data_IF_516859936690
#
_entry.id   IF_516859936690
#
_cell.length_a   1.000
_cell.length_b   1.000
_cell.length_c   1.000
_cell.angle_alpha   90.00
_cell.angle_beta   90.00
_cell.angle_gamma   90.00
#
_symmetry.space_group_name_H-M   'P 1'
#
loop_
_entity.id
_entity.type
_entity.pdbx_description
1 polymer ?
#
# COMPACT_ATOMS: atom_id res chain seq x y z
N UNK A 1 -36.44 12.01 24.85
CA UNK A 1 -35.07 11.65 24.89
C UNK A 1 -34.80 13.03 24.67
N UNK A 2 -33.97 14.09 25.74
CA UNK A 2 -33.56 15.47 25.25
C UNK A 2 -32.24 15.43 24.09
N UNK A 3 -32.29 16.18 23.82
CA UNK A 3 -30.49 16.33 22.93
C UNK A 3 -29.40 16.42 23.46
N UNK A 4 -29.20 16.63 24.72
CA UNK A 4 -28.21 16.63 25.52
C UNK A 4 -28.11 14.72 25.96
N UNK A 5 -29.47 14.26 26.19
CA UNK A 5 -28.97 12.53 26.05
C UNK A 5 -28.86 11.67 25.20
N UNK A 6 -29.17 12.62 24.09
CA UNK A 6 -28.91 11.95 22.64
C UNK A 6 -26.77 11.62 22.28
N UNK A 7 -26.58 13.12 22.98
CA UNK A 7 -25.08 13.31 22.72
C UNK A 7 -24.52 12.26 23.51
N UNK A 8 -24.77 12.10 24.68
CA UNK A 8 -23.87 11.77 26.02
C UNK A 8 -23.95 10.10 25.52
N UNK A 9 -25.34 9.38 25.07
CA UNK A 9 -25.25 8.21 24.36
C UNK A 9 -24.18 7.73 22.96
N UNK A 10 -24.16 8.73 22.54
CA UNK A 10 -23.73 8.79 21.15
C UNK A 10 -21.72 8.95 21.64
N UNK A 11 -21.39 9.72 22.60
CA UNK A 11 -19.88 9.87 23.17
C UNK A 11 -19.75 8.85 24.06
N UNK A 12 -20.04 8.01 24.83
CA UNK A 12 -20.49 6.74 25.66
C UNK A 12 -20.09 5.74 24.69
N UNK A 13 -21.04 5.76 23.27
CA UNK A 13 -20.83 4.46 22.84
C UNK A 13 -19.44 4.87 21.41
N UNK A 14 -19.06 5.86 21.19
CA UNK A 14 -17.92 6.35 20.69
C UNK A 14 -16.57 6.07 21.32
N UNK A 15 -17.35 6.31 22.92
CA UNK A 15 -15.52 5.90 23.67
C UNK A 15 -15.42 4.47 24.32
N UNK A 16 -16.92 3.89 24.37
CA UNK A 16 -16.66 1.92 24.35
C UNK A 16 -16.18 1.43 23.01
N UNK A 17 -16.42 2.26 22.12
CA UNK A 17 -16.37 1.62 20.60
C UNK A 17 -14.83 1.98 20.51
N UNK A 18 -14.14 3.16 20.96
CA UNK A 18 -12.12 3.11 21.19
C UNK A 18 -12.47 2.38 21.91
N UNK A 19 -12.44 1.99 22.93
CA UNK A 19 -11.58 0.98 24.44
C UNK A 19 -11.92 -0.23 23.87
N UNK A 20 -12.83 -0.76 23.01
CA UNK A 20 -12.76 -2.20 22.47
C UNK A 20 -12.10 -2.21 21.36
N UNK A 21 -11.63 -1.62 20.56
CA UNK A 21 -10.51 -1.58 19.35
C UNK A 21 -9.08 -1.50 19.86
N UNK A 22 -9.07 -0.56 20.91
CA UNK A 22 -7.66 -0.84 22.06
C UNK A 22 -7.07 -2.06 22.22
N UNK A 23 -8.71 -2.93 22.68
CA UNK A 23 -8.02 -4.33 23.16
C UNK A 23 -7.41 -5.28 22.02
N UNK A 24 -8.04 -4.98 20.80
CA UNK A 24 -8.04 -5.70 19.70
C UNK A 24 -7.06 -5.22 18.67
N UNK A 25 -6.27 -4.10 18.51
CA UNK A 25 -5.33 -4.29 18.17
C UNK A 25 -4.05 -3.43 18.96
N UNK A 26 -3.07 -4.18 18.57
CA UNK A 26 -1.99 -3.54 18.65
C UNK A 26 -1.07 -2.71 17.68
N UNK A 27 -0.71 -1.74 17.92
CA UNK A 27 -0.09 -0.64 16.92
C UNK A 27 1.29 -0.48 17.60
N UNK A 28 2.19 -0.96 17.16
CA UNK A 28 3.87 -0.70 17.03
C UNK A 28 4.32 -0.01 16.48
N UNK A 29 4.76 1.08 16.97
CA UNK A 29 5.12 2.26 16.09
C UNK A 29 6.77 2.53 15.94
N UNK A 30 7.37 3.09 14.95
CA UNK A 30 8.72 3.30 15.13
C UNK A 30 9.45 2.01 14.54
N UNK A 31 9.10 0.72 14.19
CA UNK A 31 9.97 -0.14 13.20
C UNK A 31 10.66 0.02 12.30
N UNK A 32 12.04 -0.25 13.30
CA UNK A 32 12.95 -0.59 11.90
C UNK A 32 13.06 -1.82 10.65
N UNK A 33 13.24 -1.27 9.85
CA UNK A 33 12.95 -2.54 8.61
C UNK A 33 13.76 -2.24 7.55
N UNK A 34 14.78 -1.05 7.11
CA UNK A 34 15.73 -0.69 6.66
C UNK A 34 16.90 -0.95 7.62
N UNK A 35 18.38 -0.95 6.44
CA UNK A 35 19.31 -0.74 7.43
C UNK A 35 19.96 0.32 8.02
N UNK A 36 20.71 0.00 9.03
CA UNK A 36 21.07 0.97 10.03
C UNK A 36 21.57 2.32 9.47
N UNK A 37 21.24 3.18 10.44
CA UNK A 37 21.47 4.39 10.04
C UNK A 37 20.31 5.30 8.66
N UNK A 38 19.08 4.61 8.32
CA UNK A 38 18.04 4.77 7.64
C UNK A 38 16.64 5.37 8.79
N UNK A 39 16.47 6.75 8.64
CA UNK A 39 15.44 7.45 9.27
C UNK A 39 13.88 6.84 8.98
N UNK A 40 13.43 6.17 7.82
CA UNK A 40 12.92 5.41 7.23
C UNK A 40 12.21 4.85 8.43
N UNK A 41 10.64 4.37 8.69
CA UNK A 41 10.64 3.81 9.92
C UNK A 41 9.28 2.51 9.50
N UNK A 42 8.57 1.98 9.73
CA UNK A 42 7.20 1.34 9.98
C UNK A 42 6.10 1.64 11.17
N UNK A 43 4.98 1.19 10.94
CA UNK A 43 4.10 1.44 12.10
C UNK A 43 3.38 -0.52 11.54
N UNK A 44 3.21 -0.60 12.66
CA UNK A 44 2.89 -2.26 12.68
C UNK A 44 1.31 -2.31 13.31
N UNK A 45 0.23 -2.72 12.36
CA UNK A 45 -1.03 -3.22 12.85
C UNK A 45 -1.36 -4.41 12.99
N UNK A 46 -1.28 -5.18 14.43
CA UNK A 46 -1.07 -6.37 14.62
C UNK A 46 -2.61 -7.60 15.32
N UNK A 47 -3.14 -7.98 15.27
CA UNK A 47 -4.29 -8.49 15.43
C UNK A 47 -3.72 -9.06 17.13
N UNK A 48 -4.74 -8.77 18.06
CA UNK A 48 -4.55 -8.88 19.61
C UNK A 48 -5.62 -10.47 19.79
N UNK A 49 -5.22 -11.21 20.33
CA UNK A 49 -5.34 -12.70 21.05
C UNK A 49 -5.51 -13.76 19.65
N UNK A 50 -4.63 -13.80 19.05
CA UNK A 50 -4.51 -14.93 18.43
C UNK A 50 -4.15 -15.75 18.47
N UNK A 51 -4.56 -16.85 18.14
CA UNK A 51 -4.25 -18.41 18.80
C UNK A 51 -3.50 -18.73 18.39
N UNK A 52 -1.94 -19.14 19.17
CA UNK A 52 -0.53 -19.24 18.71
C UNK A 52 -0.33 -20.13 17.55
N UNK A 53 -1.36 -21.34 17.71
CA UNK A 53 -1.15 -22.13 16.02
C UNK A 53 -1.77 -21.42 14.52
N UNK A 54 -2.81 -20.09 14.77
CA UNK A 54 -3.03 -19.26 13.87
C UNK A 54 -1.69 -18.76 13.21
N UNK A 55 -1.41 -18.53 11.91
CA UNK A 55 -0.73 -17.27 11.22
C UNK A 55 -1.60 -16.50 10.66
N UNK A 56 -1.47 -15.18 10.84
CA UNK A 56 -2.06 -14.33 9.72
C UNK A 56 -1.46 -13.99 8.24
N UNK A 57 -1.94 -13.37 7.51
CA UNK A 57 -1.52 -12.78 5.97
C UNK A 57 -1.37 -11.50 6.26
N UNK A 58 -0.15 -11.04 5.67
CA UNK A 58 0.25 -9.57 5.91
C UNK A 58 -0.28 -8.73 5.14
N UNK A 59 0.19 -7.33 5.10
CA UNK A 59 -0.32 -6.39 3.98
C UNK A 59 0.61 -5.30 4.14
N UNK A 60 1.62 -5.01 3.16
CA UNK A 60 2.00 -3.71 3.56
C UNK A 60 1.17 -2.54 2.92
N UNK A 61 1.59 -1.73 3.69
CA UNK A 61 0.45 -0.10 3.53
C UNK A 61 1.27 1.15 2.90
N UNK A 62 1.80 1.92 1.54
CA UNK A 62 2.38 2.26 1.00
C UNK A 62 1.71 3.97 0.97
N UNK A 63 2.16 4.75 1.57
CA UNK A 63 1.34 6.15 1.70
C UNK A 63 1.64 7.39 0.36
N UNK A 64 0.87 7.72 0.46
CA UNK A 64 0.84 8.64 -0.49
C UNK A 64 1.70 9.90 -0.63
N UNK A 65 1.72 10.80 -1.42
CA UNK A 65 2.65 12.55 -1.04
C UNK A 65 3.41 12.69 -2.10
N UNK A 66 3.37 12.13 -3.61
CA UNK A 66 4.21 12.69 -4.81
C UNK A 66 5.56 12.54 -4.56
N UNK A 67 5.72 11.33 -3.97
CA UNK A 67 7.07 11.16 -3.51
C UNK A 67 7.98 11.88 -2.65
N UNK A 68 7.47 13.22 -2.76
CA UNK A 68 8.05 13.94 -2.17
C UNK A 68 7.61 14.71 -0.29
N UNK A 69 6.55 13.59 0.00
CA UNK A 69 5.81 14.25 1.41
C UNK A 69 4.96 12.74 1.44
N UNK A 70 4.15 12.95 2.36
CA UNK A 70 3.44 11.94 3.10
C UNK A 70 4.19 11.30 4.40
N UNK A 71 3.44 10.38 5.42
CA UNK A 71 4.13 10.07 6.12
C UNK A 71 3.36 8.45 6.53
N UNK A 72 3.86 7.32 7.42
CA UNK A 72 3.17 5.90 7.55
C UNK A 72 1.91 5.74 8.25
N UNK A 73 1.77 7.34 9.04
CA UNK A 73 0.86 7.62 10.22
C UNK A 73 -0.16 8.54 9.98
N UNK A 74 -0.69 9.01 8.78
CA UNK A 74 -1.12 9.56 7.90
C UNK A 74 -2.84 8.61 8.49
N UNK A 75 -3.79 9.73 8.33
CA UNK A 75 -5.41 9.08 9.12
C UNK A 75 -5.89 7.92 7.60
N UNK A 76 -5.04 7.86 6.74
CA UNK A 76 -5.73 6.81 5.72
C UNK A 76 -5.01 5.70 5.82
N UNK A 77 -3.40 5.29 6.56
CA UNK A 77 -3.07 4.43 6.73
C UNK A 77 -3.28 3.97 7.90
N UNK A 78 -3.61 4.93 9.54
CA UNK A 78 -4.25 4.18 10.07
C UNK A 78 -5.47 3.68 10.01
N UNK A 79 -6.65 4.29 8.90
CA UNK A 79 -7.52 3.60 8.99
C UNK A 79 -7.81 2.39 8.07
N UNK A 80 -6.66 2.40 7.11
CA UNK A 80 -6.17 1.13 6.30
C UNK A 80 -5.68 -0.46 7.51
N UNK A 81 -4.83 0.07 8.29
CA UNK A 81 -4.05 -0.87 8.99
C UNK A 81 -4.86 -0.97 9.97
N UNK A 82 -5.65 -0.53 10.99
CA UNK A 82 -6.82 -0.75 11.86
C UNK A 82 -7.39 -1.72 11.17
N UNK A 83 -8.07 -1.50 10.24
CA UNK A 83 -9.17 -2.30 9.40
C UNK A 83 -8.79 -3.51 9.13
N UNK A 84 -7.45 -3.75 8.01
CA UNK A 84 -6.87 -5.03 8.44
C UNK A 84 -7.00 -5.80 9.88
N UNK A 85 -6.06 -4.91 10.81
CA UNK A 85 -5.92 -6.01 11.75
C UNK A 85 -7.12 -5.96 12.65
N UNK A 86 -8.08 -5.47 12.32
CA UNK A 86 -9.51 -6.09 13.01
C UNK A 86 -9.82 -7.06 12.48
N UNK A 87 -9.54 -7.90 10.87
CA UNK A 87 -10.03 -8.79 10.17
C UNK A 87 -9.13 -10.21 10.13
N UNK A 88 -8.40 -9.93 10.92
CA UNK A 88 -7.11 -11.16 11.09
C UNK A 88 -5.91 -11.28 9.94
N UNK A 89 -5.47 -9.78 9.60
CA UNK A 89 -3.65 -9.44 8.89
C UNK A 89 -3.38 -8.49 10.11
N UNK A 90 -2.26 -8.73 9.72
CA UNK A 90 -0.72 -7.82 10.15
C UNK A 90 -0.74 -7.07 8.65
N UNK A 91 -0.90 -5.57 9.14
CA UNK A 91 -0.84 -4.61 8.52
C UNK A 91 0.78 -4.09 8.88
N UNK A 92 1.63 -3.43 7.73
CA UNK A 92 2.45 -2.93 7.74
C UNK A 92 2.51 -1.64 6.73
N UNK A 93 2.66 -0.20 7.79
CA UNK A 93 2.48 0.98 6.77
C UNK A 93 4.17 1.38 6.92
N UNK A 94 4.87 1.82 6.06
CA UNK A 94 6.15 2.51 5.92
C UNK A 94 6.17 4.05 5.40
N UNK A 95 6.89 4.27 5.96
CA UNK A 95 7.96 5.50 5.36
C UNK A 95 9.22 4.98 4.57
N UNK A 96 9.17 6.02 2.90
CA UNK A 96 10.24 5.45 1.93
C UNK A 96 10.68 6.32 1.97
N UNK A 97 12.05 6.51 1.04
CA UNK A 97 13.04 7.43 0.72
C UNK A 97 12.00 8.69 0.10
N UNK A 98 11.77 9.80 0.31
CA UNK A 98 11.55 11.23 -0.18
C UNK A 98 12.44 11.88 -1.18
N UNK A 99 11.99 12.34 -2.18
CA UNK A 99 12.31 12.95 -2.89
C UNK A 99 12.78 14.57 -2.07
N UNK A 100 13.70 15.36 -1.93
CA UNK A 100 13.50 16.60 -1.48
C UNK A 100 13.98 17.40 -3.27
N UNK A 101 13.94 18.87 -2.65
CA UNK A 101 14.74 19.72 -3.27
C UNK A 101 16.25 19.51 -4.51
N UNK A 102 16.61 18.65 -3.83
CA UNK A 102 17.94 18.35 -3.67
C UNK A 102 18.67 17.16 -4.19
N UNK A 103 17.75 16.24 -3.96
CA UNK A 103 18.20 14.65 -3.77
C UNK A 103 16.80 14.12 -4.26
N UNK A 104 17.15 13.23 -5.32
CA UNK A 104 16.08 12.50 -6.03
C UNK A 104 16.02 10.80 -5.02
N UNK A 105 14.99 10.08 -5.37
CA UNK A 105 14.28 9.28 -4.35
C UNK A 105 14.74 8.12 -4.99
N UNK A 106 14.79 7.99 -6.48
CA UNK A 106 14.69 6.84 -7.16
C UNK A 106 16.51 6.26 -7.35
N UNK A 107 16.18 4.65 -7.62
CA UNK A 107 15.23 3.70 -7.16
C UNK A 107 15.49 3.34 -5.65
N UNK A 108 15.76 4.22 -4.65
CA UNK A 108 15.54 3.64 -3.12
C UNK A 108 14.49 3.78 -3.04
N UNK A 109 12.98 4.61 -3.28
CA UNK A 109 11.71 4.51 -2.59
C UNK A 109 11.60 3.49 -3.12
N UNK A 110 11.14 2.64 -3.95
CA UNK A 110 11.21 1.33 -4.67
C UNK A 110 11.61 0.15 -3.89
N UNK A 111 12.95 0.35 -3.68
CA UNK A 111 14.18 -0.45 -2.91
C UNK A 111 13.37 -0.50 -1.42
N UNK A 112 12.90 0.43 -1.18
CA UNK A 112 12.53 0.54 0.47
C UNK A 112 11.00 -0.41 0.24
N UNK A 113 10.22 -0.24 -0.31
CA UNK A 113 8.96 -0.97 -0.56
C UNK A 113 9.17 -2.70 -0.65
N UNK A 114 10.13 -2.90 -1.31
CA UNK A 114 10.78 -3.93 -1.66
C UNK A 114 11.05 -4.94 -0.34
N UNK A 115 12.03 -4.01 0.77
CA UNK A 115 12.61 -4.33 1.48
C UNK A 115 11.73 -4.29 2.62
N UNK A 116 10.50 -3.63 3.34
CA UNK A 116 9.33 -3.96 3.63
C UNK A 116 8.83 -5.55 3.75
N UNK A 117 8.24 -5.67 2.38
CA UNK A 117 8.02 -7.13 2.09
C UNK A 117 8.86 -8.39 2.52
N UNK A 118 10.32 -8.07 2.32
CA UNK A 118 11.46 -8.99 2.87
C UNK A 118 11.48 -9.12 4.58
N UNK A 119 11.45 -7.82 4.66
CA UNK A 119 11.09 -7.83 6.89
C UNK A 119 10.26 -8.36 7.26
N UNK A 120 9.01 -8.65 6.48
CA UNK A 120 8.33 -9.16 7.24
C UNK A 120 8.10 -10.69 6.96
N UNK A 121 8.74 -11.49 5.85
CA UNK A 121 9.32 -12.52 5.67
C UNK A 121 10.32 -12.73 6.73
N UNK A 122 11.48 -12.39 6.99
CA UNK A 122 12.55 -12.37 7.77
C UNK A 122 11.81 -12.30 9.60
N UNK A 123 10.73 -12.17 9.73
CA UNK A 123 10.25 -11.69 10.75
C UNK A 123 8.94 -12.21 10.79
N UNK A 124 8.65 -12.97 10.10
CA UNK A 124 7.56 -13.97 10.31
C UNK A 124 6.86 -14.94 11.46
N UNK A 125 8.02 -15.49 11.91
CA UNK A 125 7.71 -16.63 13.13
C UNK A 125 7.42 -15.53 14.56
N UNK A 126 8.42 -14.12 14.46
CA UNK A 126 8.13 -13.20 15.89
C UNK A 126 6.77 -12.33 15.45
N UNK A 127 6.28 -12.09 14.28
CA UNK A 127 4.70 -11.33 13.97
C UNK A 127 3.79 -12.44 14.01
N UNK A 128 4.05 -13.83 14.05
CA UNK A 128 3.07 -14.83 13.59
C UNK A 128 2.09 -14.59 12.40
N UNK A 129 2.94 -14.17 11.31
CA UNK A 129 2.31 -14.19 10.07
C UNK A 129 2.39 -15.74 9.26
N UNK A 130 2.31 -15.41 8.17
CA UNK A 130 2.27 -16.52 6.93
C UNK A 130 3.33 -16.15 6.13
N UNK A 131 4.42 -16.41 5.51
CA UNK A 131 5.43 -15.23 5.09
C UNK A 131 5.04 -15.65 3.68
N UNK A 132 4.01 -16.22 3.16
CA UNK A 132 3.51 -16.70 1.65
C UNK A 132 2.43 -15.89 1.33
N UNK A 133 2.08 -15.15 2.31
CA UNK A 133 0.94 -14.48 1.93
C UNK A 133 0.44 -13.30 2.42
N UNK A 134 1.56 -12.50 1.24
CA UNK A 134 1.32 -11.17 1.66
C UNK A 134 1.14 -10.11 0.53
N UNK A 135 0.59 -9.39 1.08
CA UNK A 135 -0.27 -8.50 0.30
C UNK A 135 0.22 -6.70 0.42
N UNK A 136 0.33 -5.90 -0.87
CA UNK A 136 0.43 -4.10 -0.57
C UNK A 136 -1.06 -3.80 -1.13
N UNK A 137 -1.04 -2.70 -0.55
CA UNK A 137 -1.96 -1.69 -1.04
C UNK A 137 -1.73 -0.18 -0.38
N UNK A 138 -1.87 0.90 -1.37
CA UNK A 138 -1.07 1.84 -1.46
C UNK A 138 -1.85 3.04 -2.22
N UNK A 139 -2.01 4.58 -2.03
CA UNK A 139 -2.83 5.58 -2.45
C UNK A 139 -1.61 6.68 -3.27
N UNK A 140 -2.17 6.89 -4.63
CA UNK A 140 -1.27 8.23 -4.87
C UNK A 140 0.08 8.10 -5.71
N UNK A 141 1.25 8.31 -5.29
CA UNK A 141 2.57 8.14 -5.24
C UNK A 141 2.64 6.60 -4.99
N UNK A 142 1.99 6.36 -3.53
CA UNK A 142 2.06 4.94 -2.69
C UNK A 142 1.29 4.02 -3.67
N UNK A 143 0.47 4.31 -4.54
CA UNK A 143 -0.36 3.26 -5.09
C UNK A 143 0.88 3.16 -6.47
N UNK A 144 1.09 3.87 -7.30
CA UNK A 144 1.95 3.59 -8.24
C UNK A 144 2.94 2.88 -7.52
N UNK A 145 4.04 2.97 -6.37
CA UNK A 145 4.83 2.56 -5.77
C UNK A 145 4.15 0.56 -5.34
N UNK A 146 2.83 0.62 -5.24
CA UNK A 146 2.39 -0.62 -4.92
C UNK A 146 2.53 -1.32 -6.22
N UNK A 147 1.76 -0.75 -7.43
CA UNK A 147 1.96 -1.47 -8.67
C UNK A 147 3.45 -1.72 -9.01
N UNK A 148 4.28 -1.03 -8.90
CA UNK A 148 5.93 -0.83 -9.29
C UNK A 148 6.40 -2.61 -8.32
N UNK A 149 5.84 -2.56 -7.22
CA UNK A 149 6.26 -3.47 -6.00
C UNK A 149 6.10 -4.90 -6.53
N UNK A 150 4.53 -4.85 -6.87
CA UNK A 150 3.88 -6.41 -7.62
C UNK A 150 4.20 -6.57 -8.75
N UNK A 151 4.68 -5.29 -10.08
CA UNK A 151 4.83 -6.35 -10.81
C UNK A 151 6.58 -6.05 -12.14
N UNK A 152 7.31 -5.75 -10.49
CA UNK A 152 8.53 -5.67 -11.25
C UNK A 152 9.73 -6.81 -10.44
N UNK A 153 10.31 -7.61 -10.86
CA UNK A 153 11.00 -8.73 -10.15
C UNK A 153 12.75 -8.60 -10.37
N UNK A 154 13.42 -9.58 -10.09
CA UNK A 154 15.12 -9.30 -10.40
C UNK A 154 15.59 -9.27 -12.11
N UNK A 155 15.05 -9.30 -12.31
CA UNK A 155 14.87 -9.11 -14.27
C UNK A 155 15.02 -7.44 -14.33
N UNK A 156 14.13 -6.76 -13.70
CA UNK A 156 13.81 -5.48 -14.38
C UNK A 156 14.78 -4.36 -13.27
N UNK A 157 15.67 -4.92 -12.32
CA UNK A 157 17.27 -4.25 -11.92
C UNK A 157 16.64 -3.48 -10.99
N UNK A 158 15.46 -3.15 -10.62
CA UNK A 158 14.77 -2.52 -9.14
C UNK A 158 14.66 -3.48 -7.88
N UNK A 159 15.49 -4.40 -7.74
CA UNK A 159 15.54 -5.73 -6.76
C UNK A 159 16.56 -5.29 -5.84
N UNK A 160 16.98 -4.45 -4.58
CA UNK A 160 17.61 -4.37 -3.68
C UNK A 160 18.50 -5.96 -3.12
N UNK A 161 19.85 -5.79 -3.46
CA UNK A 161 20.77 -6.95 -2.66
C UNK A 161 20.33 -7.11 -1.36
N UNK A 162 20.07 -5.93 -0.55
CA UNK A 162 20.19 -6.18 1.25
C UNK A 162 19.06 -4.77 1.18
N UNK A 163 19.01 -4.57 2.68
CA UNK A 163 18.93 -5.83 4.34
C UNK A 163 18.00 -7.20 3.36
N UNK A 164 18.18 -8.28 3.86
CA UNK A 164 16.90 -9.50 3.73
C UNK A 164 16.93 -9.91 2.79
N UNK A 165 17.77 -10.15 1.68
CA UNK A 165 18.26 -9.88 -0.04
C UNK A 165 17.82 -11.54 -0.19
N UNK A 166 18.31 -12.54 1.09
CA UNK A 166 18.03 -14.14 0.81
C UNK A 166 16.18 -14.07 1.05
N UNK A 167 15.48 -13.32 1.04
CA UNK A 167 14.30 -13.36 0.91
C UNK A 167 13.44 -12.83 -0.34
N UNK A 168 12.61 -13.26 -0.71
CA UNK A 168 11.69 -12.84 -1.81
C UNK A 168 11.38 -11.43 -1.65
N UNK A 169 10.55 -10.43 -2.25
CA UNK A 169 10.19 -9.27 -2.35
C UNK A 169 8.84 -9.22 -2.82
N UNK A 170 7.91 -10.53 -3.93
CA UNK A 170 6.83 -11.08 -4.79
C UNK A 170 5.53 -10.73 -3.54
N UNK A 171 4.60 -10.03 -3.81
CA UNK A 171 3.81 -10.24 -3.33
C UNK A 171 2.59 -11.13 -3.75
N UNK A 172 1.46 -11.52 -3.08
CA UNK A 172 0.51 -12.12 -4.02
C UNK A 172 -0.98 -11.66 -4.45
N UNK A 173 -1.11 -10.16 -4.06
CA UNK A 173 -2.32 -9.63 -4.73
C UNK A 173 -1.40 -7.99 -4.85
N UNK A 174 -2.45 -6.89 -5.00
CA UNK A 174 -2.15 -5.48 -4.85
C UNK A 174 -3.36 -4.90 -4.96
N UNK A 175 -3.15 -3.50 -4.21
CA UNK A 175 -4.55 -2.76 -4.16
C UNK A 175 -4.16 -1.09 -5.02
N UNK A 176 -3.83 -0.97 -5.53
CA UNK A 176 -2.84 0.31 -6.01
C UNK A 176 -4.58 0.91 -6.21
N UNK A 177 -4.28 2.48 -5.19
CA UNK A 177 -5.70 3.45 -4.64
C UNK A 177 -4.74 4.43 -5.73
N UNK A 178 -5.39 5.19 -6.63
CA UNK A 178 -5.43 5.90 -7.50
C UNK A 178 -4.05 6.77 -7.74
N UNK A 179 -3.36 5.63 -8.23
CA UNK A 179 -1.76 5.58 -8.53
C UNK A 179 -1.70 5.84 -9.77
N UNK A 180 -0.74 6.21 -10.42
CA UNK A 180 0.31 6.37 -11.75
C UNK A 180 0.50 5.21 -12.31
N UNK A 181 -0.44 4.76 -13.60
CA UNK A 181 0.27 3.90 -14.44
C UNK A 181 1.41 4.19 -14.81
N UNK A 182 1.54 5.37 -15.43
CA UNK A 182 2.42 6.21 -16.33
C UNK A 182 3.13 7.11 -15.52
N UNK A 183 4.46 7.00 -15.30
CA UNK A 183 5.42 8.33 -15.17
C UNK A 183 5.21 9.16 -16.01
N UNK A 184 4.65 10.28 -15.86
CA UNK A 184 4.80 11.87 -16.43
C UNK A 184 5.51 12.59 -16.01
N UNK A 185 5.90 13.74 -17.15
CA UNK A 185 6.63 15.27 -16.26
C UNK A 185 5.99 15.98 -15.63
N UNK A 186 6.21 16.02 -14.49
CA UNK A 186 5.61 16.83 -13.23
C UNK A 186 6.97 17.05 -12.35
N UNK A 187 6.95 18.42 -11.77
CA UNK A 187 7.76 18.41 -10.80
C UNK A 187 8.04 17.89 -9.76
N UNK A 188 7.10 16.54 -9.17
CA UNK A 188 7.21 15.73 -8.88
C UNK A 188 7.84 14.31 -8.94
N UNK A 189 7.40 14.60 -10.23
CA UNK A 189 8.41 13.29 -11.31
C UNK A 189 9.66 13.47 -11.25
N UNK A 190 9.83 14.84 -11.75
CA UNK A 190 11.35 15.32 -11.85
C UNK A 190 12.06 15.07 -10.46
N UNK A 191 11.66 15.54 -9.36
CA UNK A 191 12.31 15.41 -7.97
C UNK A 191 12.32 13.85 -7.78
N UNK A 192 11.34 12.66 -8.02
CA UNK A 192 11.79 11.73 -7.99
C UNK A 192 12.63 11.11 -8.89
N UNK A 193 12.78 11.14 -9.92
CA UNK A 193 13.74 10.79 -10.79
C UNK A 193 14.69 11.76 -11.04
N UNK A 194 14.81 12.95 -10.17
CA UNK A 194 16.47 13.36 -10.66
C UNK A 194 16.32 14.08 -11.65
N UNK A 195 15.60 14.26 -13.25
CA UNK A 195 15.81 14.22 -14.49
C UNK A 195 14.32 14.18 -15.12
N UNK A 196 14.43 15.00 -15.99
CA UNK A 196 13.09 15.19 -16.88
C UNK A 196 12.87 14.18 -17.93
N UNK A 197 11.54 14.06 -18.63
CA UNK A 197 11.11 12.78 -19.38
C UNK A 197 12.31 13.14 -20.84
N UNK A 198 12.42 14.29 -21.15
CA UNK A 198 13.51 14.49 -22.13
C UNK A 198 14.50 14.37 -22.12
N UNK A 199 15.72 14.40 -20.68
CA UNK A 199 16.79 14.04 -20.60
C UNK A 199 16.88 12.55 -20.02
N UNK A 200 15.91 12.12 -19.70
CA UNK A 200 15.79 10.51 -19.35
C UNK A 200 14.49 9.46 -19.52
N UNK A 201 14.31 9.67 -20.72
CA UNK A 201 12.92 8.87 -20.97
C UNK A 201 13.04 7.30 -20.94
N UNK A 202 13.92 6.80 -20.98
CA UNK A 202 14.44 5.32 -20.46
C UNK A 202 14.10 5.05 -18.77
N UNK A 203 14.66 5.89 -18.04
CA UNK A 203 14.46 6.02 -16.63
C UNK A 203 12.04 6.30 -15.91
N UNK A 204 12.35 6.82 -17.06
CA UNK A 204 10.61 7.25 -16.90
C UNK A 204 9.56 6.35 -17.30
N UNK A 205 10.07 5.16 -18.40
CA UNK A 205 9.68 4.07 -18.84
C UNK A 205 9.63 3.03 -17.62
N UNK A 206 11.36 2.80 -16.98
CA UNK A 206 11.46 2.11 -16.00
C UNK A 206 10.28 2.60 -14.69
N UNK A 207 10.28 3.38 -14.40
CA UNK A 207 9.15 3.99 -13.15
C UNK A 207 8.03 3.89 -13.57
N UNK A 208 7.57 3.68 -14.57
CA UNK A 208 5.99 3.46 -14.83
C UNK A 208 5.71 1.75 -14.80
N UNK A 209 4.21 1.41 -14.26
CA UNK A 209 4.32 0.26 -13.73
C UNK A 209 3.76 -0.61 -15.51
N UNK A 210 2.77 0.50 -16.18
CA UNK A 210 2.19 -0.55 -17.48
C UNK A 210 3.17 -0.81 -18.10
N UNK A 211 4.41 -0.70 -18.04
CA UNK A 211 5.68 -1.46 -19.28
C UNK A 211 6.15 -2.57 -18.43
N UNK A 212 5.76 -3.37 -17.04
CA UNK A 212 6.21 -4.25 -16.66
C UNK A 212 5.64 -5.75 -16.73
N UNK A 213 4.16 -5.58 -16.72
CA UNK A 213 3.27 -6.63 -16.59
C UNK A 213 3.25 -7.27 -17.45
N UNK A 214 3.37 -8.49 -16.79
CA UNK A 214 3.46 -10.35 -17.42
C UNK A 214 2.61 -11.17 -16.64
N UNK A 215 2.75 -12.00 -17.61
CA UNK A 215 1.34 -13.10 -17.06
C UNK A 215 1.85 -14.18 -15.63
N UNK A 216 2.60 -13.95 -15.07
CA UNK A 216 3.15 -14.30 -13.42
C UNK A 216 3.29 -13.42 -12.89
N UNK A 217 2.50 -12.17 -12.67
CA UNK A 217 1.98 -11.09 -12.14
C UNK A 217 0.90 -11.33 -10.94
N UNK A 218 0.96 -10.99 -9.96
CA UNK A 218 -0.33 -11.21 -8.85
C UNK A 218 -1.41 -10.19 -9.47
N UNK A 219 -2.66 -11.11 -8.80
CA UNK A 219 -4.10 -10.48 -9.39
C UNK A 219 -4.00 -9.17 -8.26
N UNK A 220 -4.54 -8.02 -9.03
CA UNK A 220 -4.99 -6.64 -8.93
C UNK A 220 -6.42 -6.47 -8.75
N UNK A 221 -6.55 -5.44 -7.91
CA UNK A 221 -7.79 -4.25 -7.79
C UNK A 221 -7.19 -2.73 -7.48
N UNK A 222 -7.71 -2.22 -8.92
CA UNK A 222 -7.28 -0.96 -8.93
C UNK A 222 -8.86 0.15 -8.50
N UNK A 223 -7.99 1.05 -7.22
CA UNK A 223 -9.38 1.34 -6.96
C UNK A 223 -9.15 2.96 -7.55
N UNK A 224 -10.36 3.83 -8.11
CA UNK A 224 -10.04 5.08 -8.56
C UNK A 224 -11.41 5.89 -8.45
N UNK A 225 -11.02 7.32 -7.73
CA UNK A 225 -12.24 8.23 -7.46
C UNK A 225 -12.79 8.85 -9.19
N UNK A 226 -13.86 9.19 -9.69
CA UNK A 226 -14.04 9.84 -10.92
C UNK A 226 -13.61 11.45 -10.73
N UNK A 227 -13.81 11.87 -9.55
CA UNK A 227 -13.62 13.20 -9.55
C UNK A 227 -12.02 13.90 -9.07
N UNK A 228 -11.39 12.84 -9.24
CA UNK A 228 -9.61 13.09 -9.12
C UNK A 228 -9.39 14.03 -10.36
N UNK A 229 -8.73 15.25 -9.88
CA UNK A 229 -8.57 16.47 -10.33
C UNK A 229 -6.41 16.15 -10.39
N UNK A 230 -5.99 15.63 -9.39
CA UNK A 230 -4.63 15.11 -9.38
C UNK A 230 -3.91 14.07 -10.53
N UNK A 231 -4.33 13.11 -10.04
CA UNK A 231 -4.07 11.89 -10.93
C UNK A 231 -5.47 11.34 -11.96
N UNK A 232 -5.54 11.97 -13.32
CA UNK A 232 -6.29 11.30 -13.89
C UNK A 232 -6.54 9.84 -13.83
N UNK A 233 -8.36 9.86 -14.46
CA UNK A 233 -8.81 8.30 -14.53
C UNK A 233 -8.19 7.18 -14.92
N UNK A 234 -7.77 7.97 -16.31
CA UNK A 234 -7.05 7.47 -17.57
C UNK A 234 -5.48 6.58 -16.85
N UNK A 235 -4.94 7.09 -15.87
CA UNK A 235 -4.08 6.26 -15.11
C UNK A 235 -3.97 4.63 -15.06
N UNK A 236 -5.28 4.99 -14.05
CA UNK A 236 -5.84 3.26 -13.60
C UNK A 236 -6.66 2.47 -14.89
N UNK A 237 -6.85 2.98 -16.27
CA UNK A 237 -7.45 2.36 -17.03
C UNK A 237 -6.40 2.27 -18.12
N UNK A 238 -5.38 2.63 -18.16
CA UNK A 238 -3.96 2.34 -18.68
C UNK A 238 -3.36 0.67 -18.09
N UNK A 239 -3.40 1.20 -16.80
CA UNK A 239 -2.94 -0.03 -15.91
C UNK A 239 -3.76 -1.34 -16.26
N UNK A 240 -5.12 -0.84 -15.78
CA UNK A 240 -6.03 -1.95 -16.33
C UNK A 240 -5.61 -2.70 -17.58
N UNK A 241 -5.54 -2.12 -18.97
CA UNK A 241 -5.27 -2.46 -19.93
C UNK A 241 -4.12 -3.10 -19.89
N UNK A 242 -2.95 -2.41 -19.55
CA UNK A 242 -1.41 -3.47 -19.37
C UNK A 242 -1.56 -4.86 -18.70
N UNK A 243 -2.36 -4.63 -17.70
CA UNK A 243 -2.67 -5.88 -17.13
C UNK A 243 -3.49 -7.05 -17.96
N UNK A 244 -4.64 -6.58 -18.72
CA UNK A 244 -5.50 -7.23 -19.26
C UNK A 244 -4.86 -7.76 -20.70
N UNK A 245 -3.87 -6.59 -20.98
CA UNK A 245 -2.52 -7.78 -22.39
C UNK A 245 -1.91 -8.76 -21.61
N UNK A 246 -1.21 -8.48 -21.10
CA UNK A 246 -0.68 -9.64 -19.70
C UNK A 246 -1.80 -10.79 -19.62
N UNK A 247 -2.82 -10.52 -19.28
CA UNK A 247 -3.21 -11.65 -18.78
C UNK A 247 -3.41 -12.30 -17.37
N UNK A 248 -3.28 -10.92 -16.50
CA UNK A 248 -3.43 -10.91 -15.06
C UNK A 248 -4.50 -10.70 -14.66
N UNK A 249 -4.98 -11.39 -13.60
CA UNK A 249 -6.30 -11.10 -13.28
C UNK A 249 -6.53 -9.75 -12.47
N UNK A 250 -7.44 -8.43 -12.55
CA UNK A 250 -7.43 -7.66 -12.49
C UNK A 250 -8.65 -7.73 -12.23
N UNK A 251 -9.40 -6.52 -11.56
CA UNK A 251 -10.37 -5.75 -11.19
C UNK A 251 -10.41 -4.01 -11.47
N UNK A 252 -11.40 -3.45 -12.33
CA UNK A 252 -11.14 -1.76 -11.83
C UNK A 252 -12.19 -1.22 -11.22
N UNK A 253 -12.29 -0.81 -10.21
CA UNK A 253 -13.27 0.46 -9.49
C UNK A 253 -13.01 1.51 -9.12
N UNK A 254 -13.62 2.44 -10.25
CA UNK A 254 -14.32 3.57 -10.33
C UNK A 254 -15.41 3.75 -9.34
N UNK A 255 -14.47 4.16 -7.92
CA UNK A 255 -16.03 5.51 -7.37
C UNK A 255 -16.10 6.70 -7.32
N UNK A 256 -17.32 6.50 -8.16
CA UNK A 256 -18.35 7.69 -8.40
C UNK A 256 -17.91 9.05 -7.52
N UNK A 257 -17.45 10.14 -7.98
CA UNK A 257 -17.78 11.39 -7.10
C UNK A 257 -16.58 11.33 -6.35
N UNK A 258 -15.53 10.41 -5.55
CA UNK A 258 -14.90 10.12 -5.46
C UNK A 258 -13.95 11.18 -5.28
N UNK A 259 -12.83 11.80 -4.63
CA UNK A 259 -11.77 12.93 -5.03
C UNK A 259 -10.25 12.36 -5.07
N UNK A 260 -9.48 13.05 -5.10
CA UNK A 260 -8.01 12.08 -5.17
C UNK A 260 -7.57 11.52 -3.91
N UNK A 261 -8.13 11.40 -2.66
CA UNK A 261 -7.17 11.34 -1.64
C UNK A 261 -9.02 10.55 -0.63
N UNK A 262 -8.64 9.22 -0.78
CA UNK A 262 -9.68 8.33 0.38
C UNK A 262 -9.13 7.68 0.77
N UNK A 263 -9.56 6.80 1.77
CA UNK A 263 -9.20 5.68 2.46
C UNK A 263 -10.11 4.81 2.23
N UNK A 264 -10.57 3.44 3.24
CA UNK A 264 -11.40 1.88 2.61
C UNK A 264 -13.00 2.60 3.06
N UNK A 265 -13.17 4.12 3.54
CA UNK A 265 -14.61 4.27 3.72
C UNK A 265 -14.59 5.81 3.07
N UNK A 266 -14.34 5.94 2.06
CA UNK A 266 -14.95 7.58 1.11
C UNK A 266 -16.31 7.51 1.79
N UNK A 267 -16.59 8.93 1.73
CA UNK A 267 -18.47 9.09 1.81
C UNK A 267 -19.70 8.52 0.65
N UNK A 268 -19.09 8.41 0.05
CA UNK A 268 -19.09 8.28 -1.63
C UNK A 268 -19.64 6.27 -0.95
N UNK A 269 -18.72 5.32 -1.00
CA UNK A 269 -18.66 4.26 -0.38
C UNK A 269 -18.24 3.65 0.30
N UNK A 270 -18.52 2.48 1.20
CA UNK A 270 -17.98 1.52 2.18
C UNK A 270 -16.94 0.70 1.06
N UNK A 271 -15.63 0.71 0.81
CA UNK A 271 -14.88 0.10 0.18
C UNK A 271 -14.39 -1.35 1.03
N UNK A 272 -14.49 -1.44 2.34
CA UNK A 272 -13.87 -2.52 3.04
C UNK A 272 -14.45 -3.44 2.89
N UNK A 273 -15.48 -3.96 2.21
CA UNK A 273 -16.17 -5.27 1.71
C UNK A 273 -15.74 -5.42 0.84
N UNK A 274 -15.33 -4.78 -0.32
CA UNK A 274 -14.40 -5.25 -1.32
C UNK A 274 -12.83 -5.77 -1.41
N UNK A 275 -12.20 -4.91 -0.39
CA UNK A 275 -10.92 -4.83 -0.12
C UNK A 275 -10.23 -5.93 0.26
N UNK A 276 -10.95 -5.84 1.62
CA UNK A 276 -11.33 -7.08 2.33
C UNK A 276 -11.58 -8.60 1.68
N UNK A 277 -12.77 -8.56 1.07
CA UNK A 277 -12.62 -10.05 0.07
C UNK A 277 -12.12 -10.00 -0.72
N UNK A 278 -11.53 -8.92 -1.03
CA UNK A 278 -10.36 -9.70 -1.87
C UNK A 278 -9.14 -9.97 -1.82
N UNK A 279 -8.15 -9.28 -0.45
CA UNK A 279 -7.48 -9.78 0.22
C UNK A 279 -8.01 -11.16 0.76
N UNK A 280 -8.98 -11.73 1.42
CA UNK A 280 -9.92 -13.12 1.65
C UNK A 280 -9.54 -14.06 0.60
N UNK A 281 -9.64 -13.69 -0.75
CA UNK A 281 -10.25 -14.15 -1.75
C UNK A 281 -8.23 -14.77 -1.97
N UNK A 282 -7.38 -14.13 -2.27
CA UNK A 282 -6.08 -14.12 -2.43
C UNK A 282 -4.80 -14.32 -1.24
N UNK A 283 -5.11 -13.97 0.16
CA UNK A 283 -4.29 -14.21 1.20
C UNK A 283 -4.80 -15.15 1.76
N UNK A 284 -6.16 -15.69 1.94
CA UNK A 284 -6.53 -16.65 3.49
C UNK A 284 -6.47 -17.62 2.85
N UNK A 285 -6.18 -18.75 3.36
CA UNK A 285 -6.06 -20.63 2.93
C UNK A 285 -7.23 -20.83 2.56
N UNK A 286 -7.85 -21.25 1.38
CA UNK A 286 -9.00 -22.18 1.09
C UNK A 286 -9.55 -22.38 2.00
N UNK A 287 -10.91 -22.91 2.43
CA UNK A 287 -11.02 -23.72 3.10
C UNK A 287 -11.98 -24.95 2.63
#
# INVERSE_FOLDING_TARGET
MSSDEAAKLLAEADATLKTTLADKVLIERGVRYLADGRDEKADLYVPLNRAANVRSPAVVIIHGGGWTGGKRDAARELNIGTTLALNGYVGMSIDYLLATDTESSWPQNIHDCKTAVRWLRANANGLQIDPDHIGVIGGSAGGHLTSLLALTGPADGLDPAAPWGEFSCAVQCAVPMYGAGEVRDSKSAKAMLGKTREEASGLYKLASPITHADAKDPPFLILHGTADKTVPVEQSEILAAALKKAGVEHELVLVPDAPHTFDLQPKQQDLRPLVLGFFDKHLKPKK
#
